data_IF_572042944058
#
_entry.id   IF_572042944058
#
_cell.length_a   1.000
_cell.length_b   1.000
_cell.length_c   1.000
_cell.angle_alpha   90.00
_cell.angle_beta   90.00
_cell.angle_gamma   90.00
#
_symmetry.space_group_name_H-M   'P 1'
#
loop_
_entity.id
_entity.type
_entity.pdbx_description
1 polymer ?
#
# COMPACT_ATOMS: atom_id res chain seq x y z
N UNK A 1 -18.42 -3.75 24.58
CA UNK A 1 -17.27 -4.07 23.49
C UNK A 1 -16.32 -2.52 24.16
N UNK A 2 -15.31 -3.12 24.12
CA UNK A 2 -14.44 -1.78 23.80
C UNK A 2 -13.50 -1.71 22.83
N UNK A 3 -13.72 -0.82 21.72
CA UNK A 3 -13.10 -0.16 20.79
C UNK A 3 -11.75 -0.34 20.73
N UNK A 4 -10.95 -1.22 20.12
CA UNK A 4 -9.76 -1.16 20.09
C UNK A 4 -9.03 -0.09 19.46
N UNK A 5 -8.62 0.73 20.22
CA UNK A 5 -7.75 1.60 19.57
C UNK A 5 -5.93 1.09 19.90
N UNK A 6 -5.91 0.30 18.93
CA UNK A 6 -4.46 0.02 18.60
C UNK A 6 -4.17 0.61 17.66
N UNK A 7 -3.88 1.73 16.96
CA UNK A 7 -3.51 2.72 16.03
C UNK A 7 -2.00 2.60 16.21
N UNK A 8 -1.35 1.55 15.49
CA UNK A 8 -0.14 1.26 15.66
C UNK A 8 -0.06 2.44 14.83
N UNK A 9 1.02 3.63 15.54
CA UNK A 9 1.60 4.52 14.76
C UNK A 9 2.33 4.42 13.69
N UNK A 10 3.02 3.48 13.22
CA UNK A 10 3.82 2.90 12.02
C UNK A 10 2.80 2.20 11.22
N UNK A 11 1.10 1.82 11.50
CA UNK A 11 0.55 1.73 10.20
C UNK A 11 0.69 2.33 8.75
N UNK A 12 1.45 2.03 8.17
CA UNK A 12 1.74 2.35 6.95
C UNK A 12 0.54 2.55 6.32
N UNK A 13 0.45 4.09 5.91
CA UNK A 13 -0.68 4.80 5.10
C UNK A 13 -0.84 4.17 3.95
N UNK A 14 -2.03 3.41 3.34
CA UNK A 14 -1.85 3.21 1.92
C UNK A 14 -2.26 4.08 1.39
N UNK A 15 -2.42 4.68 0.18
CA UNK A 15 -2.53 5.59 -0.76
C UNK A 15 -4.02 4.78 -1.59
N UNK A 16 -4.51 5.88 -2.32
CA UNK A 16 -5.19 5.25 -3.51
C UNK A 16 -4.20 5.09 -4.72
N UNK A 17 -3.48 5.49 -5.00
CA UNK A 17 -2.43 5.28 -6.15
C UNK A 17 -1.84 4.11 -5.65
N UNK A 18 -1.53 3.41 -4.46
CA UNK A 18 -0.90 2.18 -4.64
C UNK A 18 -2.03 1.20 -4.84
N UNK A 19 -3.06 1.30 -4.77
CA UNK A 19 -3.87 0.39 -5.44
C UNK A 19 -4.46 0.55 -7.15
N UNK A 20 -3.62 1.74 -7.35
CA UNK A 20 -3.74 1.66 -8.99
C UNK A 20 -2.43 0.54 -9.38
N UNK A 21 -1.58 1.19 -8.88
CA UNK A 21 -0.42 0.10 -9.42
C UNK A 21 -0.08 -1.32 -8.95
N UNK A 22 -1.26 -1.56 -7.85
CA UNK A 22 -1.63 -2.96 -7.51
C UNK A 22 -2.08 -3.28 -8.36
N UNK A 23 -3.36 -3.05 -9.07
CA UNK A 23 -4.04 -3.58 -9.92
C UNK A 23 -3.30 -4.28 -11.29
N UNK A 24 -2.38 -3.06 -11.73
CA UNK A 24 -1.22 -3.40 -13.07
C UNK A 24 -0.48 -4.48 -12.85
N UNK A 25 -0.10 -4.66 -11.36
CA UNK A 25 0.72 -6.07 -11.21
C UNK A 25 0.20 -6.96 -10.69
N UNK A 26 -1.38 -6.99 -10.58
CA UNK A 26 -2.36 -7.85 -10.49
C UNK A 26 -3.22 -8.21 -11.70
N UNK A 27 -3.30 -7.82 -12.75
CA UNK A 27 -3.14 -7.68 -14.19
C UNK A 27 -5.18 -7.67 -13.49
N UNK A 28 -5.86 -6.52 -13.08
CA UNK A 28 -7.09 -6.43 -12.31
C UNK A 28 -7.69 -4.77 -12.87
N UNK A 29 -8.33 -4.55 -12.01
CA UNK A 29 -8.95 -3.47 -11.90
C UNK A 29 -8.71 -3.20 -10.59
N UNK A 30 -8.41 -1.49 -10.07
CA UNK A 30 -8.10 -1.14 -9.01
C UNK A 30 -9.04 -1.81 -7.97
N UNK A 31 -10.46 -1.92 -8.24
CA UNK A 31 -11.02 -2.18 -7.30
C UNK A 31 -11.19 -4.10 -7.15
N UNK A 32 -10.66 -4.58 -7.78
CA UNK A 32 -10.71 -5.78 -7.47
C UNK A 32 -9.30 -6.06 -7.12
N UNK A 33 -8.38 -5.17 -7.72
CA UNK A 33 -7.15 -5.16 -6.45
C UNK A 33 -7.11 -4.75 -4.99
N UNK A 34 -8.11 -3.99 -4.55
CA UNK A 34 -8.37 -3.70 -3.34
C UNK A 34 -9.16 -5.01 -2.41
N UNK A 35 -10.25 -5.24 -3.26
CA UNK A 35 -10.81 -6.60 -2.47
C UNK A 35 -10.20 -7.66 -2.53
N UNK A 36 -9.04 -7.86 -2.98
CA UNK A 36 -8.00 -9.19 -2.93
C UNK A 36 -7.16 -8.98 -1.87
N UNK A 37 -6.88 -7.58 -1.59
CA UNK A 37 -6.26 -6.61 -1.02
C UNK A 37 -6.98 -7.31 1.03
N UNK A 38 -7.96 -6.68 0.73
CA UNK A 38 -8.74 -6.97 2.03
C UNK A 38 -9.01 -7.96 2.46
N UNK A 39 -9.83 -8.87 1.49
CA UNK A 39 -9.97 -10.60 1.77
C UNK A 39 -8.24 -11.12 2.36
N UNK A 40 -7.48 -10.78 2.32
CA UNK A 40 -6.31 -11.04 3.10
C UNK A 40 -5.15 -12.07 1.81
N UNK A 41 -5.76 -12.06 0.25
CA UNK A 41 -4.76 -12.62 -0.51
C UNK A 41 -3.12 -12.51 -0.60
N UNK A 42 -2.31 -13.63 -0.44
CA UNK A 42 -1.14 -13.38 -0.02
C UNK A 42 -0.54 -12.33 -1.10
N UNK A 43 -0.59 -13.14 -2.51
CA UNK A 43 0.56 -12.39 -3.42
C UNK A 43 -0.09 -10.58 -3.30
N UNK A 44 -1.61 -10.24 -2.84
CA UNK A 44 -1.63 -8.74 -2.76
C UNK A 44 -1.24 -7.94 -1.97
N UNK A 45 -0.91 -9.04 -0.39
CA UNK A 45 -0.49 -8.26 0.76
C UNK A 45 1.14 -8.02 0.18
N UNK A 46 1.55 -9.16 0.08
CA UNK A 46 2.88 -9.18 -0.36
C UNK A 46 3.25 -8.08 -1.64
N UNK A 47 2.37 -7.74 -2.57
CA UNK A 47 2.77 -6.69 -3.29
C UNK A 47 2.45 -5.08 -3.10
N UNK A 48 1.47 -5.07 -2.56
CA UNK A 48 1.12 -3.61 -1.70
C UNK A 48 2.38 -3.60 -0.55
N UNK A 49 2.69 -4.31 0.15
CA UNK A 49 3.61 -3.96 0.80
C UNK A 49 5.18 -3.31 0.50
N UNK A 50 5.77 -3.88 -1.17
CA UNK A 50 6.62 -3.27 -2.08
C UNK A 50 6.52 -2.02 -2.39
N UNK A 51 4.76 -1.96 -2.72
CA UNK A 51 4.63 -0.87 -3.35
C UNK A 51 4.81 0.20 -2.39
N UNK A 52 4.06 0.11 -1.42
CA UNK A 52 3.97 1.56 -0.20
C UNK A 52 5.75 1.50 0.23
N UNK A 53 6.46 0.47 0.01
CA UNK A 53 8.03 0.67 0.59
C UNK A 53 8.53 1.68 -0.40
N UNK A 54 8.51 0.82 -1.51
CA UNK A 54 8.89 1.60 -3.02
C UNK A 54 8.70 2.99 -3.34
N UNK A 55 7.77 3.48 -2.87
CA UNK A 55 6.83 4.74 -3.00
C UNK A 55 7.30 5.51 -2.14
N UNK A 56 7.73 4.99 -0.87
CA UNK A 56 8.18 6.02 0.44
C UNK A 56 10.25 6.06 0.25
N UNK A 57 10.38 5.20 -0.38
CA UNK A 57 12.13 5.43 -1.01
C UNK A 57 12.38 6.47 -2.26
N UNK A 58 11.94 6.34 -2.99
CA UNK A 58 11.51 7.55 -4.21
C UNK A 58 11.08 8.85 -3.93
N UNK A 59 10.21 8.90 -3.15
CA UNK A 59 9.85 10.50 -2.59
C UNK A 59 10.65 10.73 -1.48
N UNK A 60 11.77 9.79 -0.60
CA UNK A 60 12.58 10.48 -0.15
C UNK A 60 14.00 10.94 -0.47
N UNK A 61 13.96 10.17 -1.59
CA UNK A 61 15.58 10.04 -2.58
C UNK A 61 15.34 11.83 -3.21
N UNK A 62 13.78 11.88 -3.76
CA UNK A 62 13.74 12.94 -4.58
C UNK A 62 13.83 14.00 -3.84
N UNK A 63 13.45 14.60 -2.59
CA UNK A 63 13.09 15.46 -1.55
C UNK A 63 14.46 15.22 -1.12
N UNK A 64 15.90 14.73 -0.78
CA UNK A 64 16.90 14.52 -0.33
C UNK A 64 18.10 15.30 -1.51
N UNK A 65 17.84 14.95 -3.07
CA UNK A 65 18.55 15.41 -4.37
C UNK A 65 17.69 16.82 -4.72
N UNK A 66 16.56 17.24 -4.03
CA UNK A 66 16.09 18.32 -4.37
C UNK A 66 16.13 19.66 -2.91
N UNK A 67 17.35 19.42 -2.18
CA UNK A 67 17.30 20.38 -0.71
C UNK A 67 18.56 20.75 -0.67
#
# INVERSE_FOLDING_TARGET
>A
MKRAKDVNKNAQKIQYGDFVTLSEMLGCTSQAARMRYERGDKKAKEALSIIIETRRKIIKEYKLQNQ
#
